data_IF_168594328610
#
_entry.id   IF_168594328610
#
_cell.length_a   1.000
_cell.length_b   1.000
_cell.length_c   1.000
_cell.angle_alpha   90.00
_cell.angle_beta   90.00
_cell.angle_gamma   90.00
#
_symmetry.space_group_name_H-M   'P 1'
#
loop_
_entity.id
_entity.type
_entity.pdbx_description
1 polymer ?
#
# COMPACT_ATOMS: atom_id res chain seq x y z
N UNK A 1 24.64 31.54 -10.62
CA UNK A 1 23.26 31.98 -9.59
C UNK A 1 22.43 31.24 -10.51
N UNK A 2 22.01 30.18 -9.22
CA UNK A 2 20.33 29.46 -9.24
C UNK A 2 19.66 30.55 -9.25
N UNK A 3 18.66 30.59 -10.28
CA UNK A 3 17.11 31.26 -9.80
C UNK A 3 16.91 30.25 -9.28
N UNK A 4 16.06 29.47 -8.36
CA UNK A 4 15.07 29.08 -7.66
C UNK A 4 13.51 29.48 -7.89
N UNK A 5 13.12 28.99 -8.16
CA UNK A 5 12.00 29.51 -9.07
C UNK A 5 10.74 29.74 -8.00
N UNK A 6 10.20 31.09 -7.51
CA UNK A 6 9.15 31.98 -7.21
C UNK A 6 8.70 31.09 -5.94
N UNK A 7 7.63 30.13 -6.49
CA UNK A 7 7.08 29.08 -5.49
C UNK A 7 8.00 28.00 -4.73
N UNK A 8 8.98 28.30 -5.04
CA UNK A 8 9.65 27.69 -3.59
C UNK A 8 9.94 28.35 -2.39
N UNK A 9 10.02 29.36 -2.55
CA UNK A 9 10.14 30.67 -1.30
C UNK A 9 8.99 30.81 -0.79
N UNK A 10 7.95 30.11 -0.59
CA UNK A 10 6.65 30.29 -0.11
C UNK A 10 6.08 29.29 0.72
N UNK A 11 6.40 27.85 0.47
CA UNK A 11 5.99 26.92 1.37
C UNK A 11 6.05 26.95 2.51
N UNK A 12 4.88 27.51 3.26
CA UNK A 12 4.52 27.30 4.68
C UNK A 12 4.16 28.73 4.98
N UNK A 13 4.41 29.71 4.02
CA UNK A 13 3.25 30.60 4.34
C UNK A 13 1.93 31.06 4.52
N UNK A 14 1.00 31.02 3.52
CA UNK A 14 -0.13 30.11 3.48
C UNK A 14 -0.88 29.30 2.90
N UNK A 15 -1.09 28.35 4.67
CA UNK A 15 -1.03 26.50 4.31
C UNK A 15 -2.41 26.30 3.63
N UNK A 16 -3.52 27.31 3.26
CA UNK A 16 -4.77 27.06 2.27
C UNK A 16 -4.56 27.37 0.95
N UNK A 17 -2.99 28.35 0.27
CA UNK A 17 -2.96 28.04 -0.88
C UNK A 17 -2.34 27.26 -0.93
N UNK A 18 -1.31 26.73 -0.35
CA UNK A 18 -0.27 25.16 -0.45
C UNK A 18 -1.22 24.38 -0.64
N UNK A 19 -2.86 24.18 -0.10
CA UNK A 19 -3.78 22.98 -0.49
C UNK A 19 -4.51 23.48 -1.85
N UNK A 20 -4.57 24.59 -2.51
CA UNK A 20 -5.11 24.68 -3.76
C UNK A 20 -4.37 24.65 -4.53
N UNK A 21 -3.05 24.66 -4.19
CA UNK A 21 -1.75 24.62 -5.30
C UNK A 21 -1.45 23.32 -5.40
N UNK A 22 -1.96 22.42 -4.31
CA UNK A 22 -1.65 20.88 -4.58
C UNK A 22 -3.39 20.19 -5.06
N UNK A 23 -4.31 20.66 -5.29
CA UNK A 23 -5.46 20.52 -5.87
C UNK A 23 -4.91 20.67 -7.47
N UNK A 24 -4.67 21.56 -8.01
CA UNK A 24 -4.29 21.73 -9.41
C UNK A 24 -2.82 20.99 -9.56
N UNK A 25 -1.69 20.59 -8.58
CA UNK A 25 -1.16 20.06 -9.36
C UNK A 25 -1.58 18.08 -9.51
N UNK A 26 -2.67 17.74 -9.19
CA UNK A 26 -3.41 16.78 -9.01
C UNK A 26 -3.91 16.24 -10.35
N UNK A 27 -4.36 17.63 -10.73
CA UNK A 27 -4.83 17.48 -12.42
C UNK A 27 -3.88 17.74 -13.41
N UNK A 28 -3.29 18.62 -13.02
CA UNK A 28 -2.08 18.65 -13.66
C UNK A 28 -1.50 17.62 -14.16
N UNK A 29 -1.25 17.13 -13.18
CA UNK A 29 -0.67 15.62 -13.42
C UNK A 29 -1.23 14.47 -14.04
N UNK A 30 -2.44 14.69 -13.85
CA UNK A 30 -3.83 13.40 -14.65
C UNK A 30 -3.50 13.64 -16.03
N UNK A 31 -3.97 15.31 -16.50
CA UNK A 31 -3.69 16.15 -17.71
C UNK A 31 -2.33 15.25 -18.44
N UNK A 32 -1.48 15.43 -17.95
CA UNK A 32 0.32 14.94 -18.83
C UNK A 32 0.44 13.86 -18.59
N UNK A 33 0.14 13.00 -17.44
CA UNK A 33 0.97 11.81 -17.21
C UNK A 33 -0.21 10.63 -17.05
N UNK A 34 -1.33 10.82 -17.14
CA UNK A 34 -2.77 9.73 -16.56
C UNK A 34 -3.13 9.86 -15.15
N UNK A 35 -4.09 9.38 -15.12
CA UNK A 35 -4.40 9.59 -13.15
C UNK A 35 -3.84 8.08 -12.49
N UNK A 36 -4.14 7.94 -11.59
CA UNK A 36 -3.77 6.68 -10.58
C UNK A 36 -4.60 5.64 -10.69
N UNK A 37 -4.01 4.49 -10.64
CA UNK A 37 -4.91 3.24 -10.75
C UNK A 37 -5.50 3.24 -9.34
N UNK A 38 -6.93 3.41 -9.40
CA UNK A 38 -8.07 3.21 -8.31
C UNK A 38 -8.30 1.90 -8.58
N UNK A 39 -7.67 0.62 -8.39
CA UNK A 39 -7.85 -0.57 -8.33
C UNK A 39 -9.26 -1.15 -8.84
N UNK A 40 -9.34 -0.84 -9.89
CA UNK A 40 -10.15 -1.73 -10.86
C UNK A 40 -9.37 -2.85 -11.21
N UNK A 41 -9.73 -4.14 -11.75
CA UNK A 41 -9.37 -5.59 -11.95
C UNK A 41 -9.20 -5.52 -13.10
N UNK A 42 -9.57 -4.89 -14.28
CA UNK A 42 -9.90 -5.24 -16.17
C UNK A 42 -8.96 -4.05 -16.55
N UNK A 43 -8.27 -4.81 -17.17
CA UNK A 43 -7.07 -4.02 -17.67
C UNK A 43 -8.00 -2.88 -18.95
N UNK A 44 -8.62 -3.63 -19.91
CA UNK A 44 -9.48 -2.47 -21.07
C UNK A 44 -10.49 -1.36 -20.40
N UNK A 45 -11.29 -1.43 -19.17
CA UNK A 45 -11.74 -0.50 -18.34
C UNK A 45 -10.79 0.57 -17.77
N UNK A 46 -9.40 -0.04 -17.34
CA UNK A 46 -8.78 0.71 -16.40
C UNK A 46 -8.21 1.68 -17.65
N UNK A 47 -7.89 1.58 -19.09
CA UNK A 47 -7.46 2.07 -19.94
C UNK A 47 -8.12 2.93 -20.26
N UNK A 48 -9.41 3.09 -20.45
CA UNK A 48 -11.05 3.42 -21.07
C UNK A 48 -11.00 4.87 -20.14
N UNK A 49 -10.80 4.06 -18.83
CA UNK A 49 -11.48 5.27 -17.25
C UNK A 49 -9.84 6.00 -17.09
N UNK A 50 -9.00 5.55 -17.32
CA UNK A 50 -7.48 6.56 -17.17
C UNK A 50 -7.86 7.93 -18.52
N UNK A 51 -7.68 7.20 -19.67
CA UNK A 51 -8.09 8.32 -20.62
C UNK A 51 -8.92 8.87 -20.77
N UNK A 52 -10.29 8.75 -20.34
CA UNK A 52 -11.37 9.53 -19.91
C UNK A 52 -11.06 11.04 -18.93
N UNK A 53 -10.58 10.28 -17.77
CA UNK A 53 -10.24 11.10 -16.94
C UNK A 53 -9.09 12.04 -17.21
N UNK A 54 -8.17 11.25 -17.66
CA UNK A 54 -6.89 12.57 -18.57
C UNK A 54 -7.67 13.15 -19.74
N UNK A 55 -8.65 13.23 -20.66
CA UNK A 55 -9.55 13.84 -20.78
C UNK A 55 -9.94 14.89 -20.16
N UNK A 56 -10.96 14.79 -19.41
CA UNK A 56 -11.30 15.32 -17.88
C UNK A 56 -10.67 16.60 -17.44
N UNK A 57 -9.08 15.95 -17.36
CA UNK A 57 -8.25 16.98 -16.77
C UNK A 57 -7.67 18.07 -17.60
N UNK A 58 -7.77 17.85 -19.26
CA UNK A 58 -7.11 18.75 -19.99
C UNK A 58 -7.94 19.78 -20.23
N UNK A 59 -9.48 19.05 -20.16
CA UNK A 59 -10.42 20.09 -20.46
C UNK A 59 -10.39 21.21 -19.43
N UNK A 60 -10.61 20.81 -18.11
CA UNK A 60 -10.85 21.43 -17.27
C UNK A 60 -9.61 22.19 -16.66
N UNK A 61 -8.50 21.96 -17.16
CA UNK A 61 -7.29 23.19 -17.15
C UNK A 61 -7.12 23.67 -18.73
N UNK A 62 -7.69 23.62 -19.52
CA UNK A 62 -7.50 24.47 -20.76
C UNK A 62 -9.28 25.64 -21.04
N UNK A 63 -10.01 25.19 -20.66
CA UNK A 63 -11.48 25.57 -20.79
C UNK A 63 -11.98 26.69 -19.68
N UNK A 64 -11.82 27.94 -19.42
CA UNK A 64 -12.23 28.95 -18.61
C UNK A 64 -13.47 28.32 -18.25
N UNK A 65 -13.85 28.02 -17.14
CA UNK A 65 -14.68 27.88 -15.97
C UNK A 65 -14.99 29.06 -14.76
N UNK A 66 -16.07 29.04 -13.62
CA UNK A 66 -16.49 29.82 -12.30
C UNK A 66 -15.01 28.71 -11.75
N UNK A 67 -15.47 27.41 -11.79
CA UNK A 67 -14.60 26.66 -11.05
C UNK A 67 -12.87 26.68 -10.81
N UNK A 68 -12.19 26.91 -12.08
CA UNK A 68 -11.11 26.97 -12.78
C UNK A 68 -10.78 28.08 -11.80
N UNK A 69 -11.95 29.42 -12.16
CA UNK A 69 -11.68 30.73 -11.90
C UNK A 69 -11.32 30.71 -10.24
N UNK A 70 -12.29 29.95 -9.39
CA UNK A 70 -12.24 30.19 -8.18
C UNK A 70 -11.44 29.11 -7.34
N UNK A 71 -10.75 28.23 -7.86
CA UNK A 71 -9.64 27.53 -7.32
C UNK A 71 -8.24 28.04 -7.68
N UNK A 72 -7.93 28.45 -9.02
CA UNK A 72 -6.72 29.68 -9.15
C UNK A 72 -6.70 31.10 -8.35
N UNK A 73 -7.84 31.33 -8.17
CA UNK A 73 -7.56 32.45 -7.22
C UNK A 73 -7.70 32.51 -5.74
N UNK A 74 -8.18 31.12 -5.05
CA UNK A 74 -7.46 30.54 -3.67
C UNK A 74 -5.74 29.93 -3.72
N UNK A 75 -5.51 29.39 -5.24
CA UNK A 75 -4.10 29.22 -4.84
C UNK A 75 -3.04 30.21 -5.24
N UNK A 76 -3.49 31.22 -5.50
CA UNK A 76 -2.45 33.28 -5.65
C UNK A 76 -2.08 33.02 -7.13
N UNK A 77 -3.04 32.08 -8.16
CA UNK A 77 -2.56 31.91 -9.61
C UNK A 77 -3.40 33.08 -10.15
N UNK A 78 -3.14 33.29 -11.36
CA UNK A 78 -4.00 34.02 -12.57
C UNK A 78 -4.34 32.73 -13.45
N UNK A 79 -5.77 32.68 -13.65
CA UNK A 79 -6.63 31.65 -14.48
C UNK A 79 -5.75 31.64 -15.71
N UNK A 80 -5.70 32.76 -16.26
CA UNK A 80 -5.53 32.61 -17.73
C UNK A 80 -4.30 32.53 -18.15
N UNK A 81 -2.83 32.82 -17.37
CA UNK A 81 -1.68 32.68 -17.33
C UNK A 81 -1.72 31.21 -17.21
N UNK A 82 -3.02 30.39 -16.24
CA UNK A 82 -2.63 28.68 -16.27
C UNK A 82 -3.27 28.04 -17.52
N UNK A 83 -3.92 28.61 -18.00
CA UNK A 83 -4.69 28.44 -19.40
C UNK A 83 -3.91 27.80 -20.22
N UNK A 84 -2.67 29.23 -20.40
CA UNK A 84 -2.10 29.16 -21.46
C UNK A 84 -0.77 28.55 -21.36
N UNK A 85 -0.34 27.90 -20.19
CA UNK A 85 0.65 27.36 -19.74
C UNK A 85 0.35 25.76 -20.32
N UNK A 86 -0.90 25.85 -19.32
CA UNK A 86 -1.39 24.21 -20.07
C UNK A 86 -1.94 23.51 -21.15
N UNK A 87 -2.21 24.32 -22.12
CA UNK A 87 -2.39 24.63 -23.79
C UNK A 87 -1.20 23.83 -24.09
N UNK A 88 -0.33 24.79 -23.78
CA UNK A 88 1.08 24.32 -24.76
C UNK A 88 1.57 22.97 -23.70
N UNK A 89 1.87 23.23 -22.68
CA UNK A 89 2.23 21.60 -22.26
C UNK A 89 1.64 20.53 -22.87
N UNK A 90 -0.20 20.46 -22.72
CA UNK A 90 -0.87 19.41 -23.46
C UNK A 90 -0.69 19.24 -24.41
N UNK A 91 -0.04 20.59 -25.68
CA UNK A 91 0.26 20.54 -27.68
C UNK A 91 1.48 19.64 -27.28
N UNK A 92 2.19 19.29 -26.37
CA UNK A 92 3.32 19.09 -26.52
C UNK A 92 3.43 17.26 -25.61
N UNK A 93 2.17 16.87 -25.14
CA UNK A 93 1.98 15.71 -24.33
C UNK A 93 1.34 14.90 -25.28
N UNK A 94 1.69 13.34 -25.20
CA UNK A 94 0.79 12.02 -25.98
C UNK A 94 -0.46 12.31 -25.81
N UNK A 95 -1.12 11.45 -26.53
CA UNK A 95 -2.49 11.80 -26.56
C UNK A 95 -3.04 10.63 -25.11
N UNK A 96 -4.49 11.28 -24.59
CA UNK A 96 -4.90 10.52 -23.44
C UNK A 96 -5.02 8.61 -23.32
N UNK A 97 -5.04 8.23 -24.64
CA UNK A 97 -5.04 7.21 -24.86
C UNK A 97 -3.85 6.61 -25.24
N UNK A 98 -2.76 7.16 -25.70
CA UNK A 98 -1.25 6.44 -25.42
C UNK A 98 -0.99 6.64 -23.52
N UNK A 99 -1.44 7.60 -23.02
CA UNK A 99 -0.80 8.02 -21.80
C UNK A 99 -1.75 6.52 -20.93
N UNK A 100 -2.44 6.43 -21.29
CA UNK A 100 -3.37 5.08 -20.87
C UNK A 100 -2.97 3.70 -20.92
N UNK A 101 -2.71 4.01 -22.29
CA UNK A 101 -2.20 2.38 -22.91
C UNK A 101 -0.69 1.95 -22.29
N UNK A 102 0.19 3.29 -22.07
CA UNK A 102 1.27 3.00 -21.38
C UNK A 102 1.12 2.47 -20.21
N UNK A 103 1.71 1.44 -19.90
CA UNK A 103 1.93 0.61 -18.50
C UNK A 103 3.39 1.67 -18.19
N UNK A 104 3.98 2.57 -18.87
CA UNK A 104 4.77 3.10 -18.09
C UNK A 104 5.00 3.61 -16.40
N UNK A 105 5.85 3.12 -15.92
CA UNK A 105 5.94 3.68 -14.79
C UNK A 105 6.18 4.93 -14.28
N UNK A 106 5.08 5.42 -14.14
CA UNK A 106 4.57 6.72 -13.18
C UNK A 106 6.10 7.61 -13.39
N UNK A 107 5.92 8.74 -13.99
CA UNK A 107 7.11 9.79 -13.28
C UNK A 107 6.30 10.39 -11.80
N UNK A 108 6.70 9.54 -11.16
CA UNK A 108 7.05 9.77 -10.02
C UNK A 108 8.17 10.81 -10.10
N UNK A 109 8.39 12.39 -10.10
CA UNK A 109 9.29 13.03 -9.78
C UNK A 109 11.22 11.95 -10.29
N UNK A 110 11.18 12.45 -11.26
CA UNK A 110 12.69 11.70 -11.60
C UNK A 110 13.92 11.42 -10.54
N UNK A 111 13.90 10.78 -9.64
CA UNK A 111 14.91 11.09 -9.00
C UNK A 111 15.68 10.57 -10.20
N UNK A 112 16.48 11.74 -10.49
CA UNK A 112 17.90 11.75 -11.01
C UNK A 112 18.86 10.79 -10.18
N UNK A 113 18.62 9.91 -10.04
CA UNK A 113 19.44 8.83 -10.02
C UNK A 113 20.42 9.35 -10.82
N UNK A 114 21.36 10.30 -10.51
CA UNK A 114 22.65 10.80 -10.56
C UNK A 114 23.12 9.09 -10.34
N UNK A 115 23.66 8.37 -11.28
CA UNK A 115 24.34 7.41 -11.10
C UNK A 115 25.64 8.00 -10.22
N UNK A 116 25.47 7.67 -8.87
CA UNK A 116 26.52 8.23 -8.33
C UNK A 116 27.25 6.33 -8.37
N UNK A 117 27.86 6.26 -8.51
CA UNK A 117 28.76 5.10 -8.34
C UNK A 117 28.37 4.59 -7.13
N UNK A 118 28.47 3.34 -6.67
CA UNK A 118 27.94 2.67 -5.76
C UNK A 118 28.95 3.17 -4.47
N UNK A 119 28.59 4.29 -4.16
CA UNK A 119 29.81 4.55 -2.51
C UNK A 119 29.14 3.41 -2.16
N UNK A 120 30.79 2.33 -2.13
CA UNK A 120 30.96 1.01 -1.23
C UNK A 120 30.91 2.03 0.16
N UNK A 121 29.41 2.16 0.99
CA UNK A 121 29.58 2.01 2.18
C UNK A 121 30.99 1.31 2.73
N UNK A 122 31.68 2.44 3.71
CA UNK A 122 33.09 2.01 3.99
C UNK A 122 32.50 0.36 4.48
N UNK A 123 33.72 -0.47 4.62
CA UNK A 123 33.26 -1.52 5.37
C UNK A 123 32.92 -1.37 6.76
N UNK A 124 31.46 -1.72 7.17
CA UNK A 124 31.19 -1.53 8.16
C UNK A 124 32.07 -2.37 9.25
N UNK A 125 32.98 -1.40 10.54
CA UNK A 125 33.56 -2.02 11.22
C UNK A 125 33.55 -3.26 11.75
N UNK A 126 33.61 -4.36 11.23
CA UNK A 126 33.85 -6.13 11.48
C UNK A 126 34.09 -6.17 12.81
N UNK A 127 33.15 -5.81 14.05
CA UNK A 127 32.87 -6.06 15.31
C UNK A 127 34.13 -6.98 15.61
N UNK A 128 35.21 -7.22 16.13
CA UNK A 128 35.95 -8.16 16.78
C UNK A 128 35.85 -8.76 18.26
N UNK A 129 35.68 -9.76 18.32
CA UNK A 129 35.71 -10.48 19.49
C UNK A 129 36.69 -11.15 19.73
N UNK A 130 37.37 -10.86 21.29
CA UNK A 130 38.39 -10.94 21.56
C UNK A 130 38.26 -12.22 22.27
N UNK A 131 38.99 -13.16 22.30
CA UNK A 131 38.66 -14.92 23.25
C UNK A 131 40.05 -15.82 23.02
N UNK A 132 41.00 -16.31 24.43
CA UNK A 132 42.00 -16.99 23.98
C UNK A 132 43.34 -16.41 23.62
N UNK A 133 43.17 -14.53 23.63
CA UNK A 133 44.27 -14.21 23.08
C UNK A 133 44.23 -13.67 21.70
N UNK A 134 42.90 -14.29 21.30
CA UNK A 134 42.92 -14.18 19.43
C UNK A 134 42.00 -13.20 19.41
N UNK A 135 41.82 -12.05 18.68
CA UNK A 135 40.62 -11.06 18.31
C UNK A 135 39.99 -11.31 16.74
N UNK A 136 39.15 -12.45 16.48
CA UNK A 136 38.95 -12.58 15.52
C UNK A 136 36.79 -11.94 15.28
N UNK A 137 36.66 -11.53 14.09
CA UNK A 137 35.48 -11.31 13.91
C UNK A 137 34.44 -12.25 13.63
N UNK A 138 32.90 -12.61 13.76
CA UNK A 138 32.35 -13.44 14.00
C UNK A 138 31.95 -14.65 12.75
N UNK A 139 32.66 -14.28 11.77
CA UNK A 139 32.84 -14.86 10.59
C UNK A 139 33.92 -15.76 10.83
N UNK A 140 35.04 -15.37 11.04
CA UNK A 140 36.32 -16.07 11.34
C UNK A 140 35.98 -16.83 12.75
N UNK A 141 35.79 -16.91 13.43
CA UNK A 141 34.74 -17.66 14.70
C UNK A 141 34.36 -18.44 14.38
N UNK A 142 33.19 -18.41 13.41
CA UNK A 142 32.29 -19.18 12.63
C UNK A 142 33.10 -20.72 12.32
N UNK A 143 33.92 -20.51 11.24
CA UNK A 143 34.97 -21.22 10.36
C UNK A 143 35.45 -21.79 11.57
N UNK A 144 36.15 -21.75 12.83
CA UNK A 144 37.14 -21.92 13.94
C UNK A 144 36.44 -22.75 14.61
N UNK A 145 35.00 -22.35 15.17
CA UNK A 145 34.41 -23.18 16.22
C UNK A 145 33.37 -24.30 15.41
N UNK A 146 32.58 -23.95 13.87
CA UNK A 146 31.83 -24.83 13.28
C UNK A 146 30.83 -24.43 13.50
N UNK A 147 30.43 -23.37 14.66
CA UNK A 147 29.22 -23.05 14.90
C UNK A 147 28.68 -21.72 14.15
N UNK A 148 27.54 -21.62 13.76
CA UNK A 148 26.63 -20.88 12.22
C UNK A 148 27.03 -19.36 12.97
N UNK A 149 27.73 -18.30 12.31
CA UNK A 149 27.36 -17.48 12.81
C UNK A 149 26.44 -16.60 13.02
N UNK A 150 25.35 -16.88 12.57
CA UNK A 150 23.62 -15.96 12.98
C UNK A 150 23.63 -16.98 14.47
N UNK A 151 24.44 -18.60 15.21
CA UNK A 151 24.30 -18.67 16.34
C UNK A 151 25.23 -17.73 17.34
N UNK A 152 26.28 -17.63 16.49
CA UNK A 152 27.19 -17.02 17.71
C UNK A 152 26.67 -15.66 17.75
N UNK A 153 26.08 -14.48 16.83
CA UNK A 153 25.34 -13.24 16.78
C UNK A 153 24.14 -13.47 17.90
N UNK A 154 23.48 -14.35 17.72
CA UNK A 154 22.17 -14.55 18.36
C UNK A 154 22.83 -14.62 20.24
N UNK A 155 24.07 -15.68 20.35
CA UNK A 155 24.51 -15.68 21.74
C UNK A 155 24.83 -14.41 22.38
N UNK A 156 25.66 -13.65 21.27
CA UNK A 156 26.09 -12.42 22.08
C UNK A 156 25.45 -11.22 21.93
N UNK A 157 23.66 -11.21 21.35
CA UNK A 157 22.33 -10.28 21.43
C UNK A 157 21.82 -10.60 22.70
N UNK A 158 22.33 -11.87 23.21
CA UNK A 158 21.22 -12.00 24.49
C UNK A 158 22.66 -12.38 25.34
N UNK A 159 23.29 -11.48 25.36
CA UNK A 159 24.47 -11.29 26.44
C UNK A 159 25.02 -12.04 26.93
N UNK A 160 25.49 -13.69 25.93
CA UNK A 160 26.34 -14.52 26.92
C UNK A 160 27.58 -13.81 26.76
N UNK A 161 28.46 -14.42 27.79
CA UNK A 161 30.02 -14.05 27.61
C UNK A 161 30.72 -15.04 26.28
N UNK A 162 31.31 -14.35 25.95
CA UNK A 162 32.46 -14.83 24.43
C UNK A 162 32.43 -15.89 24.42
N UNK A 163 32.94 -16.73 25.36
CA UNK A 163 33.78 -18.12 25.73
C UNK A 163 32.41 -19.15 25.72
N UNK A 164 31.69 -18.94 26.54
CA UNK A 164 30.80 -19.42 26.65
C UNK A 164 29.87 -19.70 25.28
N UNK A 165 30.08 -18.45 24.23
CA UNK A 165 29.33 -18.64 22.81
C UNK A 165 30.47 -19.26 21.70
N UNK A 166 31.68 -19.66 22.16
CA UNK A 166 32.20 -20.08 21.59
C UNK A 166 32.50 -21.61 21.50
N UNK A 167 32.38 -21.88 22.96
CA UNK A 167 32.46 -23.00 23.39
C UNK A 167 31.73 -24.21 23.46
N UNK A 168 30.51 -23.79 23.67
CA UNK A 168 29.42 -24.06 24.08
C UNK A 168 28.70 -25.07 23.35
N UNK A 169 28.60 -26.15 21.80
CA UNK A 169 27.96 -26.21 20.81
C UNK A 169 26.48 -26.01 20.61
N UNK A 170 26.40 -25.30 19.69
CA UNK A 170 25.06 -24.89 19.10
C UNK A 170 24.72 -26.61 19.28
N UNK A 171 24.07 -27.02 20.16
CA UNK A 171 23.39 -28.19 20.53
C UNK A 171 22.15 -27.83 19.05
N UNK A 172 22.03 -28.60 17.81
CA UNK A 172 21.32 -29.82 18.11
C UNK A 172 20.36 -29.57 19.00
N UNK A 173 19.63 -28.48 18.84
CA UNK A 173 18.05 -28.37 19.63
C UNK A 173 17.77 -29.83 19.14
N UNK A 174 17.61 -31.06 19.14
CA UNK A 174 16.80 -31.45 19.36
C UNK A 174 14.94 -31.06 18.96
N UNK A 175 15.10 -31.04 17.71
CA UNK A 175 13.69 -31.15 16.79
C UNK A 175 13.17 -32.11 18.47
N UNK A 176 12.57 -31.73 19.69
CA UNK A 176 12.26 -32.20 20.18
C UNK A 176 11.46 -33.09 20.13
N UNK A 177 11.49 -33.99 20.39
CA UNK A 177 10.63 -35.08 19.81
C UNK A 177 8.94 -34.18 20.19
N UNK A 178 8.79 -33.95 18.85
CA UNK A 178 7.24 -33.20 18.18
C UNK A 178 6.69 -34.04 19.65
N UNK A 179 6.34 -33.41 20.97
CA UNK A 179 5.50 -34.19 21.74
C UNK A 179 4.11 -34.52 21.18
N UNK A 180 3.74 -35.64 20.63
CA UNK A 180 2.47 -35.87 19.91
C UNK A 180 1.06 -35.53 20.95
N UNK A 181 1.41 -34.66 21.58
CA UNK A 181 0.53 -33.98 21.48
C UNK A 181 -0.14 -33.46 20.72
N UNK A 182 -1.24 -34.09 20.51
CA UNK A 182 -2.20 -33.35 18.99
C UNK A 182 -2.23 -31.56 19.44
N UNK A 183 -1.55 -31.15 18.46
CA UNK A 183 -2.20 -29.15 18.55
C UNK A 183 -3.62 -29.34 18.97
N UNK A 184 -4.17 -28.95 19.91
CA UNK A 184 -5.42 -28.43 19.99
C UNK A 184 -5.63 -27.53 18.71
N UNK A 185 -6.07 -28.16 17.82
CA UNK A 185 -6.75 -27.68 16.21
C UNK A 185 -6.91 -26.17 16.86
N UNK A 186 -6.47 -25.55 15.81
CA UNK A 186 -6.22 -23.80 16.28
C UNK A 186 -7.96 -23.23 16.26
N UNK A 187 -8.11 -23.16 17.79
CA UNK A 187 -9.42 -23.25 18.23
C UNK A 187 -9.74 -21.47 17.06
N UNK A 188 -10.55 -21.84 16.22
CA UNK A 188 -10.85 -20.77 15.20
C UNK A 188 -11.70 -19.87 15.91
N UNK A 189 -11.67 -18.70 15.58
CA UNK A 189 -12.17 -17.69 16.45
C UNK A 189 -14.08 -18.07 16.34
N UNK A 190 -14.28 -18.18 17.70
CA UNK A 190 -15.70 -18.49 17.53
C UNK A 190 -17.09 -17.93 16.68
N UNK A 191 -17.33 -18.40 16.09
CA UNK A 191 -18.20 -17.89 14.48
C UNK A 191 -19.51 -16.87 15.54
N UNK A 192 -19.15 -15.52 14.25
CA UNK A 192 -20.56 -14.71 15.24
C UNK A 192 -21.97 -15.50 15.44
N UNK A 193 -22.64 -15.66 16.52
CA UNK A 193 -23.80 -16.14 17.09
C UNK A 193 -24.86 -14.66 16.79
N UNK A 194 -25.93 -15.14 16.47
CA UNK A 194 -27.33 -14.21 16.40
C UNK A 194 -28.41 -14.76 17.28
N UNK A 195 -28.79 -14.04 17.60
CA UNK A 195 -30.55 -14.51 18.74
C UNK A 195 -31.05 -13.45 18.20
N UNK A 196 -32.53 -14.67 17.71
CA UNK A 196 -33.75 -13.83 17.21
C UNK A 196 -34.45 -14.74 17.43
N UNK A 197 -36.16 -14.37 18.03
CA UNK A 197 -37.33 -15.08 18.22
C UNK A 197 -36.76 -16.09 19.76
N UNK A 198 -36.01 -15.67 20.09
CA UNK A 198 -35.30 -16.96 21.25
C UNK A 198 -34.86 -17.88 21.12
N UNK A 199 -34.14 -17.86 19.77
CA UNK A 199 -33.03 -18.70 19.55
C UNK A 199 -31.67 -18.47 19.19
N UNK A 200 -30.60 -18.83 20.04
CA UNK A 200 -29.59 -18.69 19.11
C UNK A 200 -28.30 -19.31 18.53
N UNK A 201 -28.24 -18.89 17.50
CA UNK A 201 -27.35 -19.75 16.55
C UNK A 201 -26.32 -19.05 15.94
N UNK A 202 -25.25 -20.06 15.39
CA UNK A 202 -24.41 -19.45 14.67
C UNK A 202 -24.48 -18.88 13.25
N UNK A 203 -23.83 -17.90 12.47
CA UNK A 203 -24.32 -18.04 11.58
C UNK A 203 -24.26 -18.94 10.25
N UNK A 204 -23.47 -19.96 10.32
CA UNK A 204 -23.21 -20.94 9.96
C UNK A 204 -25.04 -21.49 9.54
N UNK A 205 -25.25 -21.79 10.82
CA UNK A 205 -26.70 -22.00 11.25
C UNK A 205 -28.05 -21.68 10.71
N UNK A 206 -28.31 -20.16 11.11
CA UNK A 206 -28.93 -19.45 10.29
C UNK A 206 -28.53 -19.36 9.08
N UNK A 207 -27.82 -19.61 8.21
CA UNK A 207 -27.59 -19.51 7.13
C UNK A 207 -28.34 -20.61 6.48
N UNK A 208 -27.71 -21.65 6.95
CA UNK A 208 -28.69 -22.89 6.33
C UNK A 208 -29.75 -23.59 6.85
N UNK A 209 -30.54 -23.16 7.56
CA UNK A 209 -31.79 -22.76 8.02
C UNK A 209 -32.71 -22.10 6.97
N UNK A 210 -32.01 -20.85 7.28
CA UNK A 210 -33.17 -20.12 5.87
C UNK A 210 -32.70 -19.97 4.43
N UNK A 211 -31.63 -21.06 4.06
CA UNK A 211 -31.63 -21.19 2.72
C UNK A 211 -30.66 -19.85 1.97
N UNK A 212 -29.81 -19.13 2.82
CA UNK A 212 -29.61 -18.11 2.92
C UNK A 212 -27.48 -18.51 2.65
N UNK A 213 -26.72 -17.78 1.99
CA UNK A 213 -25.54 -17.56 1.84
C UNK A 213 -24.94 -17.14 3.18
N UNK A 214 -23.95 -16.98 3.97
CA UNK A 214 -23.58 -16.23 4.80
C UNK A 214 -22.77 -15.16 4.59
N UNK A 215 -22.34 -14.74 3.08
CA UNK A 215 -21.79 -13.64 2.76
C UNK A 215 -23.42 -12.55 2.68
N UNK A 216 -24.68 -13.12 2.23
CA UNK A 216 -25.55 -12.62 2.34
C UNK A 216 -25.93 -12.05 3.58
N UNK A 217 -25.84 -13.02 4.81
CA UNK A 217 -26.53 -12.36 5.70
C UNK A 217 -25.33 -11.39 6.85
N UNK A 218 -23.48 -11.46 6.36
CA UNK A 218 -23.10 -10.55 6.72
C UNK A 218 -23.10 -9.11 6.25
N UNK A 219 -23.49 -9.15 4.97
CA UNK A 219 -23.89 -7.78 4.13
C UNK A 219 -24.60 -7.52 4.62
N UNK A 220 -26.12 -8.19 5.18
CA UNK A 220 -27.15 -7.48 5.71
C UNK A 220 -26.64 -6.81 7.24
N UNK A 221 -25.77 -7.37 8.07
CA UNK A 221 -25.38 -7.25 9.02
C UNK A 221 -24.42 -5.73 8.65
N UNK A 222 -23.26 -5.89 8.08
CA UNK A 222 -22.82 -4.37 7.49
C UNK A 222 -23.09 -3.17 7.43
N UNK A 223 -24.58 -3.66 6.59
CA UNK A 223 -25.26 -2.62 6.47
C UNK A 223 -26.58 -1.81 7.28
N UNK A 224 -26.68 -2.32 8.56
CA UNK A 224 -27.34 -1.84 9.97
C UNK A 224 -28.57 -2.95 9.96
N UNK A 225 -28.69 -3.09 9.19
CA UNK A 225 -30.02 -3.70 8.73
C UNK A 225 -30.84 -4.45 10.86
N UNK A 226 -31.96 -4.00 10.84
CA UNK A 226 -32.45 -5.01 12.31
C UNK A 226 -32.45 -6.80 12.08
N UNK A 227 -32.30 -6.94 13.25
CA UNK A 227 -31.86 -8.68 12.97
C UNK A 227 -33.20 -9.72 12.36
N UNK A 228 -34.38 -8.99 12.23
CA UNK A 228 -35.55 -9.48 11.52
C UNK A 228 -35.41 -9.61 10.62
N UNK A 229 -34.72 -8.86 9.49
CA UNK A 229 -34.54 -8.35 8.23
C UNK A 229 -33.11 -8.42 7.89
N UNK A 230 -32.30 -8.89 8.77
CA UNK A 230 -31.14 -9.84 8.11
C UNK A 230 -31.46 -11.34 8.33
N UNK A 231 -32.29 -11.52 9.02
CA UNK A 231 -32.77 -13.26 8.53
C UNK A 231 -33.88 -13.47 7.86
N UNK A 232 -34.62 -12.88 7.52
CA UNK A 232 -35.56 -12.58 6.10
C UNK A 232 -34.81 -13.59 5.20
N UNK A 233 -36.04 -14.49 4.97
CA UNK A 233 -35.91 -15.23 3.68
C UNK A 233 -35.93 -14.29 2.16
N UNK A 234 -36.04 -13.08 2.12
CA UNK A 234 -35.79 -12.93 0.98
C UNK A 234 -34.98 -12.49 0.75
N UNK A 235 -34.14 -12.72 -0.67
CA UNK A 235 -33.12 -12.96 -1.39
C UNK A 235 -33.10 -11.46 -2.08
N UNK A 236 -32.44 -10.68 -1.92
CA UNK A 236 -32.26 -9.35 -2.84
C UNK A 236 -31.28 -9.03 -3.53
N UNK A 237 -31.10 -10.33 -4.67
CA UNK A 237 -30.22 -10.14 -5.50
C UNK A 237 -31.34 -11.26 -6.47
N UNK A 238 -32.02 -10.48 -7.81
CA UNK A 238 -32.25 -11.34 -9.02
C UNK A 238 -31.58 -12.69 -9.33
N UNK A 239 -32.25 -13.14 -9.95
CA UNK A 239 -32.28 -14.43 -10.61
C UNK A 239 -33.43 -14.88 -10.65
N UNK A 240 -34.43 -13.95 -11.72
CA UNK A 240 -35.69 -14.26 -12.93
C UNK A 240 -35.01 -15.86 -13.13
N UNK A 241 -35.78 -17.21 -13.05
CA UNK A 241 -35.70 -18.31 -13.63
C UNK A 241 -36.64 -18.51 -14.54
N UNK A 242 -36.93 -17.81 -15.49
CA UNK A 242 -38.29 -18.65 -16.64
C UNK A 242 -37.52 -19.88 -16.96
N UNK A 243 -38.55 -20.76 -16.93
CA UNK A 243 -38.49 -21.88 -18.15
C UNK A 243 -37.30 -23.02 -17.56
N UNK A 244 -37.76 -24.19 -17.32
CA UNK A 244 -38.11 -24.89 -18.29
C UNK A 244 -39.77 -26.07 -17.50
#
# INVERSE_FOLDING_TARGET
MSVEPAYKRTLGKYPEQDLWQSVLLVVVQEALYGGLNNGCRIEQEITTRRARACQSARDYLTTPSLDLSMVCAMAGLDMQAVIDNMTRQIAAAPSPEELAASDAPRVTRTKKTRKTEPKSRAPRDRKRHTYDGESLTLKEWSVRTGLAEGTLRSRLFAHWPIERALTEPSGQQARRPRKEQPRPAKAGKPGITLTHAGETMTLKQWAARLGLSKPTINKRLRMGLPIDQVLSSQNMRGKSFAGR
#
